data_IF_409224247635
#
_entry.id   IF_409224247635
#
_cell.length_a   1.000
_cell.length_b   1.000
_cell.length_c   1.000
_cell.angle_alpha   90.00
_cell.angle_beta   90.00
_cell.angle_gamma   90.00
#
_symmetry.space_group_name_H-M   'P 1'
#
loop_
_entity.id
_entity.type
_entity.pdbx_description
1 polymer ?
#
# COMPACT_ATOMS: atom_id res chain seq x y z
N UNK A 1 4.10 4.41 11.74
CA UNK A 1 4.93 3.87 10.80
C UNK A 1 4.32 4.09 9.36
N UNK A 2 5.39 4.17 8.49
CA UNK A 2 5.43 5.03 7.23
C UNK A 2 3.84 4.41 5.72
N UNK A 3 3.47 3.16 6.34
CA UNK A 3 2.14 2.53 5.68
C UNK A 3 2.97 1.79 4.19
N UNK A 4 3.99 1.14 4.42
CA UNK A 4 4.60 0.01 3.94
C UNK A 4 5.54 -0.77 4.45
N UNK A 5 6.36 -1.83 4.30
CA UNK A 5 7.56 -2.85 4.51
C UNK A 5 8.17 -3.52 3.25
N UNK A 6 9.42 -2.95 3.34
CA UNK A 6 10.35 -3.44 2.10
C UNK A 6 10.41 -5.66 2.47
N UNK A 7 10.60 -6.04 1.20
CA UNK A 7 11.09 -7.54 1.29
C UNK A 7 12.12 -7.52 0.71
N UNK A 8 13.35 -7.54 1.81
CA UNK A 8 14.82 -7.63 1.49
C UNK A 8 14.99 -8.35 0.82
N UNK A 9 15.69 -8.06 -0.68
CA UNK A 9 15.62 -9.09 -1.84
C UNK A 9 15.16 -9.09 -2.85
N UNK A 10 14.05 -8.83 -2.62
CA UNK A 10 12.86 -8.61 -3.90
C UNK A 10 12.67 -7.50 -3.96
N UNK A 11 12.10 -7.05 -4.90
CA UNK A 11 11.20 -5.36 -5.84
C UNK A 11 9.96 -5.57 -4.69
N UNK A 12 9.44 -5.56 -4.22
CA UNK A 12 8.08 -5.55 -2.94
C UNK A 12 8.08 -5.54 -1.62
N UNK A 13 7.36 -4.26 -1.67
CA UNK A 13 6.61 -3.71 -0.62
C UNK A 13 5.47 -4.12 -0.18
N UNK A 14 5.37 -4.70 0.60
CA UNK A 14 3.67 -5.29 1.61
C UNK A 14 3.55 -3.62 1.91
N UNK A 15 1.97 -3.53 1.75
CA UNK A 15 0.90 -2.34 1.97
C UNK A 15 0.37 -2.50 3.12
N UNK A 16 0.50 -1.48 4.00
CA UNK A 16 -0.07 -1.42 5.73
C UNK A 16 -1.01 -0.10 5.77
N UNK A 17 -1.48 0.38 6.14
CA UNK A 17 -2.38 1.87 6.85
C UNK A 17 -1.21 2.54 7.59
N UNK A 18 -0.75 3.77 6.83
CA UNK A 18 0.66 4.75 7.99
C UNK A 18 -0.16 4.95 8.65
N UNK A 19 0.98 5.19 9.85
CA UNK A 19 -0.03 6.11 11.20
C UNK A 19 -0.71 7.80 11.01
N UNK A 20 -0.31 8.25 10.10
CA UNK A 20 -0.40 9.64 9.46
C UNK A 20 -1.19 9.71 8.48
N UNK A 21 -2.29 10.93 8.71
CA UNK A 21 -2.97 10.96 6.75
C UNK A 21 -2.51 10.72 5.75
N UNK A 22 -1.28 11.24 5.55
CA UNK A 22 -0.72 10.80 4.10
C UNK A 22 1.08 11.00 4.78
N UNK A 23 1.65 10.28 4.10
CA UNK A 23 3.28 9.71 4.08
C UNK A 23 3.45 9.94 2.37
N UNK A 24 4.37 11.43 1.77
CA UNK A 24 5.08 11.84 0.87
C UNK A 24 6.71 11.15 1.01
N UNK A 25 6.94 10.64 -0.44
CA UNK A 25 8.22 10.46 -0.53
C UNK A 25 8.54 10.89 -1.76
N UNK A 26 10.00 11.47 -2.23
CA UNK A 26 10.39 12.13 -3.11
C UNK A 26 11.98 11.13 -3.09
N UNK A 27 11.60 10.57 -4.38
CA UNK A 27 12.88 10.04 -5.07
C UNK A 27 13.66 10.91 -5.11
N UNK A 28 15.26 10.58 -5.14
CA UNK A 28 16.78 11.15 -4.73
C UNK A 28 16.87 11.37 -6.81
N UNK A 29 16.34 10.26 -6.96
CA UNK A 29 17.11 9.84 -8.41
C UNK A 29 16.14 10.73 -9.40
N UNK A 30 15.03 10.62 -9.37
CA UNK A 30 13.86 11.01 -10.43
C UNK A 30 13.32 12.11 -9.99
N UNK A 31 13.04 12.88 -8.69
CA UNK A 31 12.65 13.73 -8.38
C UNK A 31 10.88 13.79 -8.29
N UNK A 32 10.92 12.89 -8.69
CA UNK A 32 9.10 12.58 -8.45
C UNK A 32 8.96 12.00 -7.14
N UNK A 33 7.42 12.02 -7.26
CA UNK A 33 7.04 11.75 -5.41
C UNK A 33 5.81 10.89 -5.41
N UNK A 34 5.56 9.62 -4.55
CA UNK A 34 5.14 8.57 -4.08
C UNK A 34 4.59 8.96 -2.95
N UNK A 35 2.99 9.13 -2.80
CA UNK A 35 2.19 9.57 -2.00
C UNK A 35 1.28 8.43 -1.26
N UNK A 36 1.73 7.82 -0.61
CA UNK A 36 0.91 6.88 0.54
C UNK A 36 -0.24 7.34 1.97
N UNK A 37 -1.68 7.40 1.20
CA UNK A 37 -2.70 8.35 2.24
C UNK A 37 -3.72 7.21 2.74
N UNK A 38 -4.45 7.64 4.05
CA UNK A 38 -5.65 7.15 4.44
C UNK A 38 -6.68 7.64 4.11
N UNK A 39 -7.76 7.28 3.44
CA UNK A 39 -8.86 7.98 3.37
C UNK A 39 -10.08 7.38 4.50
N UNK A 40 -10.71 8.24 5.24
CA UNK A 40 -11.08 7.64 6.88
C UNK A 40 -9.99 7.90 7.77
N UNK A 41 -9.04 8.59 7.45
CA UNK A 41 -8.02 8.26 8.82
C UNK A 41 -8.60 8.69 10.14
N UNK A 42 -8.40 7.97 11.19
CA UNK A 42 -8.48 7.99 12.60
C UNK A 42 -7.59 7.89 13.69
N UNK A 43 -7.33 9.37 14.07
CA UNK A 43 -6.60 9.37 15.12
C UNK A 43 -5.96 8.87 16.11
N UNK A 44 -7.42 8.35 16.50
CA UNK A 44 -7.69 7.11 17.83
C UNK A 44 -7.18 5.32 17.49
N UNK A 45 -7.24 5.26 16.02
CA UNK A 45 -6.38 4.21 15.21
C UNK A 45 -7.69 3.35 15.50
N UNK A 46 -8.68 3.06 15.55
CA UNK A 46 -10.10 2.11 15.60
C UNK A 46 -10.37 2.00 14.58
N UNK A 47 -10.22 2.40 13.41
CA UNK A 47 -10.15 1.95 11.97
C UNK A 47 -8.97 2.17 11.21
N UNK A 48 -8.22 1.00 11.31
CA UNK A 48 -7.06 0.33 11.00
C UNK A 48 -6.80 -0.98 9.65
N UNK A 49 -8.30 -1.27 9.28
CA UNK A 49 -8.48 -1.80 8.52
C UNK A 49 -8.73 -1.49 6.91
N UNK A 50 -7.89 -1.82 5.95
CA UNK A 50 -8.17 -1.60 4.80
C UNK A 50 -9.22 -1.82 4.25
N UNK A 51 -9.87 -0.83 3.54
CA UNK A 51 -11.25 -1.89 3.27
C UNK A 51 -11.37 -1.81 1.36
N UNK A 52 -10.72 -0.71 0.99
CA UNK A 52 -10.13 -0.85 -0.08
C UNK A 52 -9.13 -0.01 -0.62
N UNK A 53 -8.76 -0.13 -1.67
CA UNK A 53 -7.40 0.54 -2.14
C UNK A 53 -7.84 1.31 -3.70
N UNK A 54 -7.15 3.08 -3.78
CA UNK A 54 -6.71 2.79 -5.25
C UNK A 54 -5.32 3.32 -5.87
N UNK A 55 -4.82 3.17 -6.78
CA UNK A 55 -3.40 3.53 -7.06
C UNK A 55 -3.67 4.36 -8.75
N UNK A 56 -3.02 5.63 -8.02
CA UNK A 56 -3.49 6.69 -9.15
C UNK A 56 -4.95 6.51 -9.74
N UNK A 57 -5.63 6.32 -9.27
CA UNK A 57 -7.13 6.58 -9.19
C UNK A 57 -7.91 5.08 -9.32
N UNK A 58 -6.75 4.38 -10.09
CA UNK A 58 -7.44 3.06 -10.38
C UNK A 58 -7.85 1.89 -9.51
N UNK A 59 -8.79 1.18 -8.91
CA UNK A 59 -8.83 0.17 -8.24
C UNK A 59 -7.73 -1.15 -8.16
N UNK A 60 -7.18 -1.31 -6.67
CA UNK A 60 -6.37 -1.60 -6.88
C UNK A 60 -6.52 -2.88 -5.61
N UNK A 61 -6.37 -4.08 -5.04
CA UNK A 61 -6.72 -5.53 -4.43
C UNK A 61 -5.55 -6.24 -4.29
N UNK A 62 -3.65 -5.67 -4.71
CA UNK A 62 -2.68 -6.29 -4.32
C UNK A 62 -2.24 -6.01 -3.15
N UNK A 63 -1.71 -6.52 -2.34
CA UNK A 63 -1.21 -5.94 -0.87
C UNK A 63 -0.31 -5.63 -1.26
N UNK A 64 0.69 -5.38 -2.00
CA UNK A 64 2.07 -5.39 -2.49
C UNK A 64 2.15 -4.23 -3.88
N UNK A 65 3.10 -3.61 -3.78
CA UNK A 65 3.41 -3.07 -4.72
C UNK A 65 4.87 -3.39 -5.18
N UNK A 66 5.76 -2.76 -6.45
CA UNK A 66 7.08 -2.18 -6.68
C UNK A 66 7.65 -1.15 -6.49
N UNK A 67 9.06 -1.45 -6.25
CA UNK A 67 10.21 -0.30 -6.03
C UNK A 67 10.10 1.04 -7.46
N UNK A 68 9.34 0.66 -8.31
CA UNK A 68 9.03 1.14 -9.31
C UNK A 68 7.87 2.63 -9.11
N UNK A 69 6.66 2.06 -7.95
CA UNK A 69 6.32 3.11 -7.14
C UNK A 69 7.32 4.47 -6.60
N UNK A 70 8.04 4.41 -6.16
CA UNK A 70 8.82 5.34 -6.00
C UNK A 70 9.17 6.38 -6.78
N UNK A 71 9.81 5.78 -7.81
CA UNK A 71 10.79 6.12 -8.77
C UNK A 71 9.76 6.92 -9.95
N UNK A 72 8.62 6.16 -10.16
CA UNK A 72 7.95 6.48 -11.07
C UNK A 72 6.82 7.81 -10.33
N UNK A 73 6.31 7.67 -9.18
CA UNK A 73 5.94 8.78 -8.09
C UNK A 73 4.52 7.83 -8.82
N UNK A 74 3.49 8.38 -7.86
CA UNK A 74 2.16 7.83 -7.44
C UNK A 74 0.96 8.08 -6.11
N UNK A 75 0.21 7.75 -6.40
CA UNK A 75 -0.74 8.14 -5.46
C UNK A 75 -1.36 6.70 -5.00
N UNK A 76 -0.85 6.17 -3.72
CA UNK A 76 -1.75 4.88 -3.54
C UNK A 76 -3.02 5.40 -2.00
N UNK A 77 -3.98 5.20 -2.23
CA UNK A 77 -5.25 5.86 -1.46
C UNK A 77 -5.64 4.71 -0.51
N UNK A 78 -5.96 4.26 0.34
CA UNK A 78 -6.31 3.31 1.33
C UNK A 78 -7.35 3.84 2.28
N UNK A 79 -8.88 3.19 1.76
CA UNK A 79 -9.88 3.62 2.65
C UNK A 79 -10.06 2.53 3.94
N UNK A 80 -9.91 3.10 5.30
CA UNK A 80 -9.96 2.63 6.07
C UNK A 80 -11.22 1.97 6.69
N UNK A 81 -11.25 1.11 7.98
CA UNK A 81 -12.34 0.93 8.71
C UNK A 81 -11.85 0.23 9.65
N UNK A 82 -13.00 -0.13 10.74
CA UNK A 82 -13.16 -0.76 11.98
C UNK A 82 -13.36 -2.20 11.97
N UNK A 83 -13.64 -3.11 10.73
CA UNK A 83 -13.88 -4.37 10.67
C UNK A 83 -12.83 -4.70 9.41
N UNK A 84 -12.44 -5.86 9.85
CA UNK A 84 -11.52 -6.81 8.40
C UNK A 84 -12.62 -6.57 7.32
N UNK A 85 -11.72 -6.35 6.04
CA UNK A 85 -12.18 -6.70 4.92
C UNK A 85 -12.07 -8.08 3.67
N UNK A 86 -12.90 -7.59 2.40
CA UNK A 86 -12.06 -8.98 1.85
C UNK A 86 -11.16 -8.54 1.24
N UNK A 87 -10.40 -7.19 1.57
CA UNK A 87 -9.20 -6.96 0.89
C UNK A 87 -8.17 -7.62 0.40
N UNK A 88 -7.24 -7.61 -0.68
CA UNK A 88 -6.08 -8.39 -0.69
C UNK A 88 -5.90 -9.78 -0.39
N UNK A 89 -7.02 -10.26 -0.34
CA UNK A 89 -7.37 -11.86 0.17
C UNK A 89 -7.63 -13.15 -0.88
N UNK A 90 -7.43 -12.18 -2.25
CA UNK A 90 -7.78 -13.65 -3.04
C UNK A 90 -6.04 -13.93 -3.76
N UNK A 91 -5.77 -15.16 -4.21
CA UNK A 91 -4.57 -15.62 -4.77
C UNK A 91 -3.87 -14.54 -5.43
N UNK A 92 -4.97 -14.45 -6.51
CA UNK A 92 -4.09 -12.92 -7.43
C UNK A 92 -3.52 -11.64 -6.57
N UNK A 93 -3.60 -11.35 -5.40
CA UNK A 93 -3.51 -10.22 -4.32
C UNK A 93 -2.47 -10.85 -4.12
N UNK A 94 -1.97 -11.80 -3.29
CA UNK A 94 -1.03 -12.17 -2.81
C UNK A 94 0.58 -11.70 -3.55
N UNK A 95 1.26 -11.52 -2.62
CA UNK A 95 2.95 -11.08 -2.92
C UNK A 95 3.64 -12.67 -3.73
N UNK A 96 4.73 -12.20 -4.44
CA UNK A 96 5.13 -13.37 -5.70
C UNK A 96 5.93 -14.19 -4.34
N UNK A 97 6.08 -15.30 -4.75
CA UNK A 97 7.01 -16.05 -4.31
C UNK A 97 7.38 -17.17 -5.44
N UNK A 98 8.94 -17.70 -4.47
CA UNK A 98 9.63 -18.79 -5.33
C UNK A 98 8.37 -20.30 -5.41
N UNK A 99 7.52 -20.36 -4.89
CA UNK A 99 6.56 -21.36 -4.82
C UNK A 99 5.01 -21.11 -5.52
N UNK A 100 4.35 -21.33 -6.25
CA UNK A 100 3.22 -20.75 -6.39
C UNK A 100 2.28 -22.33 -6.57
N UNK A 101 1.53 -22.03 -4.89
CA UNK A 101 1.05 -23.56 -4.20
C UNK A 101 1.17 -24.99 -4.92
N UNK A 102 1.37 -25.81 -4.25
CA UNK A 102 1.54 -27.50 -4.75
C UNK A 102 -0.18 -27.75 -4.66
#
# INVERSE_FOLDING_TARGET
MMGFFPQAGQDVYFITPPFFREVNITSPVTGNTATVRNINFDPSYEAIYIQSATLNGEPYTKNWFTHSFFLDGGVLELTLGRNESDWGTRDEDLPPSASTSG
#
